data_IF_043150940306
#
_entry.id   IF_043150940306
#
_cell.length_a   1.000
_cell.length_b   1.000
_cell.length_c   1.000
_cell.angle_alpha   90.00
_cell.angle_beta   90.00
_cell.angle_gamma   90.00
#
_symmetry.space_group_name_H-M   'P 1'
#
loop_
_entity.id
_entity.type
_entity.pdbx_description
1 polymer ?
#
# COMPACT_ATOMS: atom_id res chain seq x y z
N UNK A 1 -8.28 -11.18 9.30
CA UNK A 1 -7.13 -11.34 8.33
C UNK A 1 -6.83 -10.46 6.71
N UNK A 2 -7.55 -9.28 6.85
CA UNK A 2 -7.91 -8.37 5.65
C UNK A 2 -7.54 -7.37 5.66
N UNK A 3 -6.40 -6.35 6.86
CA UNK A 3 -5.68 -5.56 6.78
C UNK A 3 -4.33 -5.25 6.15
N UNK A 4 -4.06 -6.42 5.59
CA UNK A 4 -2.76 -6.48 5.40
C UNK A 4 -2.10 -6.14 4.08
N UNK A 5 -3.21 -6.13 2.82
CA UNK A 5 -2.90 -5.56 1.72
C UNK A 5 -2.43 -4.26 1.67
N UNK A 6 -3.30 -3.52 1.40
CA UNK A 6 -3.21 -1.87 1.72
C UNK A 6 -2.18 -1.58 2.71
N UNK A 7 -1.71 -2.06 3.78
CA UNK A 7 -0.34 -1.96 4.93
C UNK A 7 0.81 -2.10 3.89
N UNK A 8 0.93 -3.25 3.37
CA UNK A 8 1.54 -3.52 2.52
C UNK A 8 2.40 -2.71 1.24
N UNK A 9 1.28 -2.31 0.61
CA UNK A 9 1.23 -1.34 -0.53
C UNK A 9 1.87 0.17 0.45
N UNK A 10 1.38 0.91 1.24
CA UNK A 10 1.55 1.59 2.03
C UNK A 10 2.99 1.93 2.63
N UNK A 11 3.42 1.03 3.31
CA UNK A 11 4.57 0.32 3.80
C UNK A 11 5.76 0.19 2.20
N UNK A 12 5.37 -0.24 1.99
CA UNK A 12 6.10 -0.29 0.56
C UNK A 12 6.61 1.14 -0.05
N UNK A 13 5.79 1.55 0.47
CA UNK A 13 5.92 3.09 -0.75
C UNK A 13 6.91 4.59 0.74
N UNK A 14 6.69 3.69 1.74
CA UNK A 14 7.68 4.13 3.34
C UNK A 14 8.99 3.79 3.11
N UNK A 15 9.19 2.64 2.69
CA UNK A 15 9.97 1.73 2.63
C UNK A 15 10.77 2.69 1.18
N UNK A 16 10.61 3.30 0.24
CA UNK A 16 11.15 3.56 -0.56
C UNK A 16 11.31 5.57 -0.32
N UNK A 17 10.71 6.10 0.61
CA UNK A 17 10.30 7.52 1.22
C UNK A 17 11.72 7.17 2.22
N UNK A 18 12.51 6.59 2.73
CA UNK A 18 13.35 7.07 3.71
C UNK A 18 14.68 5.82 3.63
N UNK A 19 16.25 6.89 3.10
CA UNK A 19 17.39 6.15 3.30
C UNK A 19 17.88 6.53 4.54
N UNK A 20 18.49 5.79 5.59
CA UNK A 20 18.95 6.03 6.63
C UNK A 20 17.68 6.83 8.21
N UNK A 21 17.21 6.30 8.81
CA UNK A 21 16.71 6.56 10.22
C UNK A 21 15.44 6.69 10.32
N UNK A 22 14.85 5.79 10.57
CA UNK A 22 13.60 5.78 11.29
C UNK A 22 12.43 6.22 10.55
N UNK A 23 11.02 4.94 9.78
CA UNK A 23 10.45 5.19 8.92
C UNK A 23 9.16 6.14 9.72
N UNK A 24 9.10 7.50 9.23
CA UNK A 24 8.37 8.63 9.72
C UNK A 24 7.58 8.94 8.40
N UNK A 25 6.42 8.36 8.95
CA UNK A 25 4.83 8.63 8.11
C UNK A 25 4.77 10.62 8.28
N UNK A 26 4.88 10.88 6.75
CA UNK A 26 4.67 12.23 6.38
C UNK A 26 3.76 12.84 6.91
N UNK A 27 3.53 13.94 7.71
CA UNK A 27 2.86 14.71 8.11
C UNK A 27 2.84 16.47 7.93
N UNK A 28 1.24 16.69 7.65
CA UNK A 28 1.12 18.10 7.22
C UNK A 28 0.10 18.65 7.71
N UNK A 29 0.01 19.84 8.47
CA UNK A 29 -0.86 20.51 9.11
C UNK A 29 -0.68 20.45 10.87
N UNK A 30 -1.58 19.94 11.42
CA UNK A 30 -1.13 19.23 13.29
C UNK A 30 -0.52 17.92 12.96
N UNK A 31 -0.83 17.47 12.10
CA UNK A 31 -0.22 15.54 12.14
C UNK A 31 -0.77 15.00 12.48
N UNK A 32 -2.32 15.23 12.95
CA UNK A 32 -3.19 14.38 14.07
C UNK A 32 -2.93 12.57 12.94
N UNK A 33 -3.58 12.50 12.22
CA UNK A 33 -3.59 11.35 11.40
C UNK A 33 -2.31 10.82 11.22
N UNK A 34 -1.25 11.46 10.82
CA UNK A 34 -0.06 10.62 10.48
C UNK A 34 0.63 10.41 11.68
N UNK A 35 0.30 11.13 13.16
CA UNK A 35 0.68 10.20 14.20
C UNK A 35 0.07 8.90 14.69
N UNK A 36 -1.12 8.91 13.93
CA UNK A 36 -2.13 7.41 14.74
C UNK A 36 -1.50 6.48 13.64
N UNK A 37 -1.10 6.76 12.44
CA UNK A 37 -0.68 5.91 11.49
C UNK A 37 0.95 5.27 12.25
N UNK A 38 1.51 6.61 12.34
CA UNK A 38 2.87 6.33 12.72
C UNK A 38 3.08 5.05 13.80
N UNK A 39 2.13 4.79 15.39
CA UNK A 39 2.09 3.90 16.09
C UNK A 39 1.87 2.69 15.28
N UNK A 40 1.58 2.47 14.51
CA UNK A 40 1.34 1.02 13.39
C UNK A 40 2.81 0.76 12.52
N UNK A 41 3.58 1.91 12.24
CA UNK A 41 4.93 1.64 11.54
C UNK A 41 5.83 1.19 12.85
N UNK A 42 5.82 1.77 13.90
CA UNK A 42 6.32 1.41 14.71
C UNK A 42 6.13 0.07 15.40
N UNK A 43 5.12 -0.99 15.05
CA UNK A 43 5.45 -2.13 15.28
C UNK A 43 5.37 -3.05 14.50
N UNK A 44 6.05 -2.76 13.39
CA UNK A 44 6.03 -3.23 12.00
C UNK A 44 7.48 -3.87 11.61
N UNK A 45 8.17 -4.92 11.73
CA UNK A 45 9.10 -5.03 11.28
C UNK A 45 10.02 -4.25 9.81
N UNK A 46 9.99 -3.23 9.57
CA UNK A 46 10.28 -2.71 8.19
C UNK A 46 11.66 -3.14 7.72
N UNK A 47 12.61 -2.84 8.44
CA UNK A 47 14.20 -3.38 8.32
C UNK A 47 13.72 -4.97 7.65
N UNK A 48 13.56 -5.83 8.05
CA UNK A 48 13.36 -7.42 7.74
C UNK A 48 12.59 -7.21 6.58
N UNK A 49 11.38 -6.60 6.44
CA UNK A 49 10.35 -6.32 4.97
C UNK A 49 11.14 -5.92 3.98
N UNK A 50 12.04 -4.61 3.94
CA UNK A 50 13.12 -4.15 3.07
C UNK A 50 13.85 -4.62 2.67
N UNK A 51 14.70 -5.75 3.40
CA UNK A 51 15.66 -6.64 3.18
C UNK A 51 15.13 -7.84 2.42
N UNK A 52 14.12 -7.94 2.64
CA UNK A 52 13.35 -9.25 1.94
C UNK A 52 13.34 -8.22 1.03
N UNK A 53 12.32 -7.56 0.47
CA UNK A 53 11.98 -6.94 -0.81
C UNK A 53 13.73 -7.05 -1.56
N UNK A 54 14.64 -6.68 -1.28
CA UNK A 54 15.97 -6.53 -1.85
C UNK A 54 16.58 -7.73 -2.65
N UNK A 55 16.16 -8.80 -1.45
CA UNK A 55 16.24 -10.36 -1.68
C UNK A 55 15.46 -10.38 -3.16
N UNK A 56 14.31 -10.51 -3.11
CA UNK A 56 13.38 -10.64 -4.28
C UNK A 56 13.75 -10.05 -5.54
N UNK A 57 13.89 -8.76 -5.39
CA UNK A 57 14.37 -7.91 -6.62
C UNK A 57 16.04 -8.32 -7.15
N UNK A 58 16.79 -8.86 -6.29
CA UNK A 58 17.85 -9.67 -7.11
C UNK A 58 17.48 -10.51 -7.77
N UNK A 59 17.21 -11.64 -6.65
CA UNK A 59 17.21 -12.91 -7.08
C UNK A 59 16.09 -13.98 -7.64
N UNK A 60 15.11 -13.13 -7.85
CA UNK A 60 13.42 -13.54 -8.50
C UNK A 60 12.88 -13.37 -9.66
N UNK A 61 13.17 -13.75 -10.48
CA UNK A 61 13.19 -13.69 -12.21
C UNK A 61 11.43 -12.80 -12.14
N UNK A 62 10.53 -13.68 -11.16
CA UNK A 62 8.75 -13.18 -11.58
C UNK A 62 8.68 -11.68 -10.71
N UNK A 63 9.95 -11.47 -9.82
CA UNK A 63 9.60 -10.28 -9.17
C UNK A 63 10.43 -9.45 -9.99
N UNK A 64 11.26 -9.62 -10.62
CA UNK A 64 11.99 -8.61 -11.51
C UNK A 64 11.03 -8.45 -12.66
N UNK A 65 10.11 -9.46 -13.57
CA UNK A 65 9.25 -9.42 -14.29
C UNK A 65 8.30 -8.71 -14.08
N UNK A 66 7.75 -8.33 -12.73
CA UNK A 66 6.68 -7.60 -12.48
C UNK A 66 7.15 -6.24 -12.10
N UNK A 67 8.00 -5.97 -11.54
CA UNK A 67 8.86 -4.74 -11.55
C UNK A 67 9.19 -3.98 -12.91
N UNK A 68 9.56 -4.86 -14.02
CA UNK A 68 9.41 -4.29 -15.46
C UNK A 68 8.27 -3.88 -15.69
N UNK A 69 7.20 -4.43 -15.53
CA UNK A 69 5.71 -4.24 -15.94
C UNK A 69 5.36 -2.50 -15.27
N UNK A 70 5.38 -2.70 -14.25
CA UNK A 70 5.74 -1.15 -13.53
C UNK A 70 6.21 -0.18 -14.14
N UNK A 71 7.23 -0.22 -14.96
CA UNK A 71 8.04 0.58 -16.02
C UNK A 71 7.07 1.09 -17.13
N UNK A 72 6.33 0.31 -17.75
CA UNK A 72 5.59 0.18 -19.06
C UNK A 72 4.72 0.99 -19.08
N UNK A 73 4.69 1.55 -19.98
CA UNK A 73 3.48 2.96 -20.31
C UNK A 73 1.93 2.69 -19.86
N UNK A 74 1.38 1.29 -19.98
CA UNK A 74 0.91 0.51 -19.43
C UNK A 74 0.09 1.04 -18.32
N UNK A 75 1.26 0.44 -17.76
CA UNK A 75 1.20 1.05 -15.79
C UNK A 75 0.97 2.43 -15.35
N UNK A 76 1.85 3.27 -16.17
CA UNK A 76 1.93 4.61 -16.05
C UNK A 76 0.35 5.39 -16.55
N UNK A 77 -0.28 5.07 -17.43
CA UNK A 77 -1.20 5.36 -18.33
C UNK A 77 -2.33 5.19 -16.58
N UNK A 78 -2.26 3.68 -16.24
CA UNK A 78 -3.04 3.43 -15.17
C UNK A 78 -3.00 4.18 -13.57
N UNK A 79 -1.86 4.46 -13.48
CA UNK A 79 -1.76 5.70 -12.33
C UNK A 79 -2.22 7.17 -12.57
N UNK A 80 -1.69 7.36 -13.89
CA UNK A 80 -2.65 8.61 -14.12
C UNK A 80 -3.81 8.67 -14.36
N UNK A 81 -4.59 7.46 -15.01
CA UNK A 81 -5.87 7.64 -15.26
C UNK A 81 -6.61 7.25 -14.14
N UNK A 82 -5.81 6.97 -12.47
CA UNK A 82 -6.26 6.74 -11.51
C UNK A 82 -6.49 7.93 -10.77
N UNK A 83 -5.11 8.98 -11.02
CA UNK A 83 -4.75 10.28 -10.31
C UNK A 83 -6.19 11.32 -11.10
N UNK A 84 -6.34 11.25 -12.22
CA UNK A 84 -7.29 11.87 -12.55
C UNK A 84 -8.97 11.32 -12.10
N UNK A 85 -8.76 10.56 -11.39
CA UNK A 85 -10.86 10.15 -11.03
C UNK A 85 -10.86 11.42 -10.00
N UNK A 86 -12.17 12.21 -9.98
CA UNK A 86 -12.44 13.68 -8.91
C UNK A 86 -12.15 12.98 -7.31
N UNK A 87 -12.83 11.87 -7.29
CA UNK A 87 -12.94 11.00 -6.04
C UNK A 87 -11.39 10.58 -5.09
N UNK A 88 -10.47 10.14 -6.00
CA UNK A 88 -9.14 9.60 -5.86
C UNK A 88 -8.70 11.11 -5.20
N UNK A 89 -8.56 12.61 -5.91
CA UNK A 89 -8.21 13.35 -5.47
C UNK A 89 -8.87 13.95 -3.82
N UNK A 90 -10.47 14.02 -3.65
CA UNK A 90 -11.37 14.13 -2.40
C UNK A 90 -10.58 13.29 -1.23
N UNK A 91 -10.33 11.99 -1.95
CA UNK A 91 -9.24 11.07 -0.77
C UNK A 91 -8.25 11.54 -0.58
N UNK A 92 -7.54 12.22 -1.37
CA UNK A 92 -5.86 12.67 -1.03
C UNK A 92 -6.40 14.22 -0.40
N UNK A 93 -7.41 14.60 -0.99
CA UNK A 93 -7.57 15.98 0.58
C UNK A 93 -8.29 15.94 1.59
N UNK A 94 -9.13 14.92 1.58
CA UNK A 94 -9.14 14.45 3.32
C UNK A 94 -8.34 14.18 3.88
N UNK A 95 -7.57 12.99 3.58
CA UNK A 95 -6.43 12.71 4.11
C UNK A 95 -4.92 14.07 4.47
N UNK A 96 -4.99 14.60 3.40
CA UNK A 96 -4.22 15.94 3.83
C UNK A 96 -4.56 16.94 4.63
N UNK A 97 -5.86 17.12 4.92
CA UNK A 97 -6.55 17.88 6.12
C UNK A 97 -6.44 17.39 7.19
N UNK A 98 -6.97 16.11 7.51
CA UNK A 98 -6.47 15.00 8.27
C UNK A 98 -5.15 14.93 8.98
N UNK A 99 -3.93 15.36 8.22
CA UNK A 99 -2.57 15.43 8.46
C UNK A 99 -1.75 14.69 8.27
N UNK A 100 -1.71 13.79 7.42
CA UNK A 100 -0.82 13.06 6.79
C UNK A 100 -0.93 13.41 5.19
N UNK A 101 0.24 13.37 5.16
CA UNK A 101 1.30 14.47 3.60
C UNK A 101 0.93 13.73 2.87
N UNK A 102 -0.29 13.49 2.13
CA UNK A 102 -1.09 11.98 1.06
C UNK A 102 -0.31 12.77 -0.44
N UNK A 103 -0.23 14.25 -0.60
CA UNK A 103 0.42 14.01 -1.54
C UNK A 103 1.78 14.02 -1.61
N UNK A 104 2.61 14.27 -0.94
CA UNK A 104 4.34 14.00 -0.66
C UNK A 104 4.44 11.98 -1.21
N UNK A 105 3.26 11.49 -0.54
CA UNK A 105 3.36 9.75 -0.61
C UNK A 105 3.05 9.57 -2.10
N UNK A 106 1.74 10.06 -2.68
CA UNK A 106 1.63 10.06 -4.03
C UNK A 106 2.62 10.12 -4.95
N UNK A 107 3.17 11.50 -4.53
CA UNK A 107 4.50 11.71 -5.80
C UNK A 107 5.84 10.84 -5.71
N UNK A 108 6.11 10.50 -3.92
CA UNK A 108 6.88 9.49 -4.35
C UNK A 108 6.37 7.98 -5.18
N UNK A 109 5.72 7.97 -5.49
CA UNK A 109 5.06 6.54 -6.17
C UNK A 109 5.44 7.05 -7.54
N UNK A 110 5.04 8.49 -8.03
CA UNK A 110 5.10 9.07 -9.29
C UNK A 110 6.94 9.07 -9.51
N UNK A 111 7.36 8.83 -8.59
CA UNK A 111 9.41 9.13 -8.52
C UNK A 111 9.86 7.91 -8.46
N UNK A 112 9.21 6.52 -7.96
CA UNK A 112 9.53 5.59 -8.20
C UNK A 112 9.52 4.78 -9.55
N UNK A 113 8.26 5.42 -9.99
CA UNK A 113 7.87 4.73 -11.64
C UNK A 113 9.11 5.07 -12.37
N UNK A 114 9.98 5.96 -11.94
CA UNK A 114 11.06 6.31 -13.09
C UNK A 114 12.48 5.87 -12.47
N UNK A 115 12.33 5.23 -11.72
CA UNK A 115 13.37 5.11 -10.81
C UNK A 115 14.65 3.24 -10.91
N UNK A 116 15.71 3.48 -10.99
CA UNK A 116 16.89 2.04 -11.24
C UNK A 116 17.37 2.95 -9.81
N UNK A 117 17.77 2.12 -8.68
CA UNK A 117 19.35 2.26 -7.74
C UNK A 117 18.79 1.72 -6.27
N UNK A 118 19.76 1.05 -5.34
CA UNK A 118 20.85 0.47 -5.61
C UNK A 118 20.67 -0.63 -3.78
N UNK A 119 21.53 -1.66 -4.29
CA UNK A 119 21.71 -2.48 -2.80
C UNK A 119 23.38 -1.96 -2.17
N UNK A 120 23.48 -2.21 -1.31
CA UNK A 120 24.80 -2.83 -0.26
C UNK A 120 24.74 -4.18 -0.15
N UNK A 121 26.17 -4.76 0.30
CA UNK A 121 26.67 -6.07 0.28
C UNK A 121 26.55 -6.60 1.82
N UNK A 122 25.93 -7.67 1.65
CA UNK A 122 26.23 -8.66 2.79
C UNK A 122 25.09 -8.82 4.02
N UNK A 123 24.76 -10.11 3.39
CA UNK A 123 23.74 -11.19 4.77
C UNK A 123 23.67 -12.18 3.93
N UNK A 124 23.74 -13.57 4.78
CA UNK A 124 23.87 -14.82 4.47
C UNK A 124 22.42 -14.96 3.53
N UNK A 125 22.51 -15.24 2.36
CA UNK A 125 21.31 -15.06 0.84
C UNK A 125 20.59 -16.21 1.16
N UNK A 126 19.44 -16.45 2.04
CA UNK A 126 18.30 -17.27 1.92
C UNK A 126 17.69 -17.20 -0.20
N UNK A 127 17.23 -18.27 -0.37
CA UNK A 127 16.80 -18.40 -1.67
C UNK A 127 15.35 -17.67 -1.57
N UNK A 128 14.95 -16.51 -2.14
CA UNK A 128 13.92 -16.26 -2.72
C UNK A 128 13.17 -16.98 -3.58
N UNK A 129 11.67 -17.55 -3.78
CA UNK A 129 11.29 -17.67 -4.94
C UNK A 129 9.94 -17.68 -4.79
N UNK A 130 8.93 -17.67 -5.92
CA UNK A 130 7.33 -17.27 -6.06
C UNK A 130 7.12 -16.10 -6.29
N UNK A 131 8.16 -14.79 -7.27
CA UNK A 131 7.87 -13.67 -7.34
C UNK A 131 7.12 -12.76 -6.63
N UNK A 132 6.27 -11.87 -6.31
CA UNK A 132 5.32 -10.80 -6.23
C UNK A 132 4.48 -11.44 -5.29
N UNK A 133 4.07 -12.84 -4.99
CA UNK A 133 2.68 -13.64 -4.35
C UNK A 133 3.95 -14.47 -3.42
N UNK A 134 4.69 -14.70 -3.55
CA UNK A 134 6.03 -15.29 -2.61
C UNK A 134 6.39 -14.11 -1.66
N UNK A 135 6.77 -13.05 -2.17
CA UNK A 135 6.78 -12.21 -1.21
C UNK A 135 6.20 -11.43 0.00
N UNK A 136 4.65 -11.13 -1.01
CA UNK A 136 3.32 -10.67 0.04
C UNK A 136 3.41 -11.77 0.89
N UNK A 137 3.49 -13.33 0.40
CA UNK A 137 3.26 -14.69 1.73
C UNK A 137 4.27 -14.16 2.92
N UNK A 138 5.68 -14.07 2.54
CA UNK A 138 6.27 -13.95 3.22
C UNK A 138 6.64 -12.59 4.38
N UNK A 139 6.01 -11.69 4.02
CA UNK A 139 5.62 -10.04 4.76
C UNK A 139 4.75 -10.48 5.44
N UNK A 140 3.63 -10.88 5.01
CA UNK A 140 2.54 -11.37 6.40
C UNK A 140 2.48 -12.39 6.95
N UNK A 141 3.69 -12.92 6.77
CA UNK A 141 4.10 -14.26 8.04
C UNK A 141 5.21 -12.93 8.76
N UNK A 142 5.86 -12.05 8.24
CA UNK A 142 6.34 -11.13 9.39
C UNK A 142 5.91 -10.41 10.05
N UNK A 143 4.61 -9.96 9.75
CA UNK A 143 3.39 -8.83 10.52
C UNK A 143 2.72 -9.71 11.69
N UNK A 144 2.97 -8.48 12.88
CA UNK A 144 2.59 -9.11 14.41
C UNK A 144 0.90 -8.81 14.32
N UNK A 145 0.62 -9.96 13.51
CA UNK A 145 -0.93 -9.06 12.98
C UNK A 145 -2.22 -9.19 14.04
N UNK A 146 -1.57 -9.86 15.44
CA UNK A 146 -2.12 -9.38 16.65
C UNK A 146 -2.32 -8.23 17.58
N UNK A 147 -1.35 -7.58 17.28
CA UNK A 147 -0.94 -6.59 18.07
C UNK A 147 -1.16 -5.22 17.04
N UNK A 148 -1.56 -5.37 15.61
CA UNK A 148 -2.00 -4.58 14.77
C UNK A 148 -3.65 -4.60 15.00
N UNK A 149 -4.28 -5.76 15.04
CA UNK A 149 -5.63 -5.63 15.30
C UNK A 149 -5.97 -5.23 17.08
N UNK A 150 -5.04 -5.72 17.51
CA UNK A 150 -5.50 -4.65 18.59
C UNK A 150 -5.37 -3.33 18.95
N UNK A 151 -4.25 -2.81 17.99
CA UNK A 151 -3.94 -1.21 17.80
C UNK A 151 -4.99 -0.90 16.67
N UNK A 152 -5.53 -1.87 15.91
CA UNK A 152 -6.72 -0.60 14.99
C UNK A 152 -7.92 -0.73 15.99
N UNK A 153 -8.40 -1.70 16.61
CA UNK A 153 -9.61 -1.43 17.81
C UNK A 153 -9.60 -0.58 18.69
N UNK A 154 -8.36 -0.37 19.07
CA UNK A 154 -8.02 0.54 20.38
C UNK A 154 -8.01 1.83 19.48
N UNK A 155 -7.51 2.23 18.13
CA UNK A 155 -7.76 3.40 17.60
C UNK A 155 -8.68 3.79 17.47
N UNK A 156 -9.74 3.42 16.60
CA UNK A 156 -10.81 2.98 16.08
C UNK A 156 -12.20 3.68 17.69
N UNK A 157 -11.50 2.92 18.57
CA UNK A 157 -12.04 3.03 19.97
C UNK A 157 -12.02 4.43 20.39
N UNK A 158 -10.80 5.13 20.30
CA UNK A 158 -10.31 6.30 21.07
C UNK A 158 -9.33 7.44 20.86
N UNK A 159 -9.49 7.06 19.21
CA UNK A 159 -9.27 8.40 18.25
C UNK A 159 -10.05 8.81 17.64
N UNK A 160 -10.56 9.17 17.83
CA UNK A 160 -11.51 10.39 16.79
C UNK A 160 -10.96 10.68 15.35
N UNK A 161 -10.17 11.14 15.17
CA UNK A 161 -9.26 11.40 14.04
C UNK A 161 -8.91 9.83 13.13
N UNK A 162 -8.91 8.81 13.70
CA UNK A 162 -8.81 7.66 13.15
C UNK A 162 -9.74 7.19 12.96
N UNK A 163 -11.18 7.42 13.79
CA UNK A 163 -12.43 6.52 13.42
C UNK A 163 -12.69 7.64 12.39
N UNK A 164 -13.10 8.95 12.11
CA UNK A 164 -13.28 9.52 11.30
C UNK A 164 -12.50 9.04 9.60
N UNK A 165 -11.83 9.13 9.85
CA UNK A 165 -10.68 8.61 8.42
C UNK A 165 -11.19 7.01 8.11
N UNK A 166 -11.37 5.99 9.86
CA UNK A 166 -12.05 4.84 8.54
C UNK A 166 -13.81 5.34 8.37
N UNK A 167 -14.56 5.75 8.74
CA UNK A 167 -15.77 6.65 8.72
C UNK A 167 -15.42 6.74 6.94
N UNK A 168 -14.59 7.74 6.59
CA UNK A 168 -14.57 7.96 5.51
C UNK A 168 -14.27 6.77 4.35
N UNK A 169 -13.14 6.47 4.59
CA UNK A 169 -13.21 5.30 3.71
C UNK A 169 -14.04 3.99 3.75
N UNK A 170 -14.91 4.19 4.51
CA UNK A 170 -16.57 3.46 4.32
C UNK A 170 -17.79 4.30 3.69
N UNK A 171 -17.23 5.67 2.61
CA UNK A 171 -18.20 6.57 2.41
C UNK A 171 -18.69 6.47 1.46
N UNK A 172 -19.80 7.31 1.01
CA UNK A 172 -20.45 6.89 -0.46
C UNK A 172 -19.22 7.28 -1.66
N UNK A 173 -18.23 8.50 -1.18
CA UNK A 173 -17.50 9.52 -2.07
C UNK A 173 -16.22 7.59 -2.23
N UNK A 174 -15.87 7.10 -1.62
CA UNK A 174 -15.20 6.34 -1.50
C UNK A 174 -15.55 5.09 -2.24
N UNK A 175 -17.13 4.79 -2.18
CA UNK A 175 -18.30 3.93 -3.10
C UNK A 175 -17.81 4.36 -4.37
N UNK A 176 -17.83 5.61 -4.87
CA UNK A 176 -18.23 6.16 -6.10
C UNK A 176 -16.56 5.65 -7.05
N UNK A 177 -15.65 6.42 -6.12
CA UNK A 177 -13.99 6.00 -6.69
C UNK A 177 -14.14 4.55 -6.78
N UNK A 178 -14.55 3.41 -6.11
CA UNK A 178 -13.92 2.02 -6.36
C UNK A 178 -15.28 1.76 -7.20
N UNK A 179 -16.10 2.21 -7.74
CA UNK A 179 -16.85 2.10 -8.55
C UNK A 179 -16.53 2.70 -10.40
N UNK A 180 -15.83 3.64 -9.96
CA UNK A 180 -15.56 4.20 -10.73
C UNK A 180 -13.98 3.42 -11.65
N UNK A 181 -13.05 3.07 -10.35
CA UNK A 181 -12.18 2.19 -10.61
C UNK A 181 -12.52 1.11 -11.70
N UNK A 182 -13.70 0.19 -11.13
CA UNK A 182 -13.85 -1.25 -11.73
C UNK A 182 -14.47 -0.88 -13.04
N UNK A 183 -14.97 0.29 -13.04
CA UNK A 183 -15.62 0.54 -14.48
C UNK A 183 -14.60 0.98 -15.33
N UNK A 184 -13.09 1.01 -14.70
CA UNK A 184 -12.12 1.15 -15.84
C UNK A 184 -11.16 0.23 -16.32
N UNK A 185 -10.74 -0.05 -17.54
CA UNK A 185 -10.85 -0.97 -18.59
C UNK A 185 -9.27 -1.57 -18.06
N UNK A 186 -8.27 0.05 -18.08
CA UNK A 186 -6.68 0.20 -17.71
C UNK A 186 -6.87 -0.88 -16.03
N UNK A 187 -7.63 -0.19 -15.42
CA UNK A 187 -7.73 -0.90 -13.47
C UNK A 187 -8.04 -2.45 -13.87
N UNK A 188 -8.79 -2.99 -14.90
CA UNK A 188 -9.14 -4.12 -15.05
C UNK A 188 -8.05 -4.95 -15.33
N UNK A 189 -7.24 -4.81 -16.49
CA UNK A 189 -6.10 -5.20 -17.07
C UNK A 189 -4.87 -5.27 -15.93
N UNK A 190 -4.82 -4.37 -15.22
CA UNK A 190 -3.49 -4.40 -14.17
C UNK A 190 -3.97 -5.83 -13.09
N UNK A 191 -5.41 -5.62 -12.73
CA UNK A 191 -5.91 -6.85 -11.65
C UNK A 191 -5.74 -7.86 -12.34
N UNK A 192 -6.20 -7.99 -13.66
CA UNK A 192 -5.62 -9.62 -14.35
C UNK A 192 -4.22 -9.72 -14.32
N UNK A 193 -3.05 -8.66 -14.58
CA UNK A 193 -2.17 -9.03 -14.81
C UNK A 193 -1.28 -9.37 -12.92
N UNK A 194 -1.69 -8.39 -12.02
CA UNK A 194 -1.46 -9.09 -10.93
C UNK A 194 -2.46 -10.77 -10.64
N UNK A 195 -3.16 -11.20 -10.88
CA UNK A 195 -3.95 -12.22 -11.05
C UNK A 195 -2.53 -13.19 -11.45
N UNK A 196 -1.93 -12.93 -12.60
CA UNK A 196 -1.25 -13.40 -13.48
C UNK A 196 0.04 -14.15 -13.10
N UNK A 197 0.48 -13.30 -11.63
CA UNK A 197 1.66 -13.56 -10.84
C UNK A 197 1.27 -13.98 -9.66
N UNK A 198 0.06 -14.25 -9.49
CA UNK A 198 -0.35 -15.32 -8.29
C UNK A 198 -1.02 -14.62 -7.18
N UNK A 199 -1.34 -13.18 -7.08
CA UNK A 199 -1.66 -12.24 -6.32
C UNK A 199 -3.45 -12.64 -6.40
N UNK A 200 -3.26 -13.08 -5.16
CA UNK A 200 -4.75 -13.24 -4.32
C UNK A 200 -5.53 -12.10 -3.88
N UNK A 201 -6.41 -11.51 -4.99
CA UNK A 201 -7.23 -10.58 -4.89
C UNK A 201 -8.37 -10.27 -4.29
N UNK A 202 -8.97 -11.57 -3.39
CA UNK A 202 -9.93 -11.96 -3.06
C UNK A 202 -9.94 -11.19 -1.54
N UNK A 203 -8.45 -11.33 -1.18
CA UNK A 203 -8.30 -10.62 0.17
C UNK A 203 -8.30 -9.14 0.04
N UNK A 204 -8.17 -8.44 -0.66
CA UNK A 204 -8.51 -7.17 -1.26
C UNK A 204 -9.75 -6.27 -0.77
N UNK A 205 -10.53 -7.69 -1.64
CA UNK A 205 -11.78 -7.06 -1.65
C UNK A 205 -13.14 -7.63 -0.63
N UNK A 206 -12.58 -8.58 -0.31
CA UNK A 206 -13.27 -9.16 1.12
C UNK A 206 -12.87 -8.48 2.65
N UNK A 207 -11.55 -7.47 2.48
CA UNK A 207 -11.58 -6.71 3.20
C UNK A 207 -12.29 -5.52 3.21
N UNK A 208 -12.34 -4.87 1.97
CA UNK A 208 -13.09 -3.92 1.30
C UNK A 208 -14.56 -3.87 2.04
N UNK A 209 -14.95 -5.04 1.28
CA UNK A 209 -16.80 -5.22 1.93
C UNK A 209 -16.73 -5.58 2.75
N UNK A 210 -16.10 -6.50 3.73
CA UNK A 210 -16.56 -6.51 5.39
C UNK A 210 -15.84 -5.72 6.11
N UNK A 211 -14.58 -4.57 6.36
CA UNK A 211 -14.38 -3.98 7.00
C UNK A 211 -14.60 -2.48 6.92
N UNK A 212 -15.10 -2.06 5.59
CA UNK A 212 -15.52 -0.83 5.21
C UNK A 212 -16.81 -0.92 4.61
N UNK A 213 -17.70 -1.90 4.47
CA UNK A 213 -18.74 -1.66 3.73
C UNK A 213 -19.20 -1.23 2.33
N UNK A 214 -18.08 -1.32 1.51
CA UNK A 214 -17.87 -0.94 0.04
C UNK A 214 -18.33 -2.62 -0.58
N UNK A 215 -19.40 -1.85 -1.85
CA UNK A 215 -19.51 -3.11 -2.50
C UNK A 215 -17.71 -3.17 -3.49
N UNK A 216 -17.28 -4.17 -3.74
CA UNK A 216 -16.38 -4.51 -4.96
C UNK A 216 -16.96 -5.51 -6.19
N UNK A 217 -17.13 -4.71 -7.51
CA UNK A 217 -17.93 -5.10 -8.72
C UNK A 217 -16.74 -5.86 -9.50
N UNK A 218 -15.36 -5.90 -9.37
CA UNK A 218 -14.42 -5.91 -9.84
C UNK A 218 -13.44 -7.42 -9.06
#
# INVERSE_FOLDING_TARGET
>A
MHLQMKFAAVLAVLAFASPLNAYVVPRTGNGALAAELQDFVNIIPLDDIVALLHEYMNQDSEMQAWLNYLQTNEFRNFVSSLESIPEFRDLLNYQQNAGLDAYYLANKINDFLHLAKLVPPNRARRAVTGGIRGYLDQVEAMLPMEQIRALFRQKVANSKVFADFIHFLGSPTSQRLVDTMCANPTFNNYLAKLQSYGVNLKKGKDFMENQLGLHVSC
#
